data_IF_933988234852
#
_entry.id   IF_933988234852
#
_cell.length_a   1.000
_cell.length_b   1.000
_cell.length_c   1.000
_cell.angle_alpha   90.00
_cell.angle_beta   90.00
_cell.angle_gamma   90.00
#
_symmetry.space_group_name_H-M   'P 1'
#
loop_
_entity.id
_entity.type
_entity.pdbx_description
1 polymer ?
#
# COMPACT_ATOMS: atom_id res chain seq x y z
N UNK A 1 22.38 30.72 63.28
CA UNK A 1 22.35 31.58 61.74
C UNK A 1 21.17 31.21 61.29
N UNK A 2 20.52 32.28 60.57
CA UNK A 2 19.47 32.08 59.64
C UNK A 2 17.87 32.19 60.55
N UNK A 3 17.67 33.48 61.27
CA UNK A 3 16.33 34.39 60.42
C UNK A 3 14.99 33.86 60.05
N UNK A 4 14.02 33.65 61.05
CA UNK A 4 13.56 35.07 61.31
C UNK A 4 12.10 34.98 60.25
N UNK A 5 10.92 35.16 60.41
CA UNK A 5 9.30 35.83 60.70
C UNK A 5 8.85 35.69 59.46
N UNK A 6 7.40 35.32 59.80
CA UNK A 6 6.11 35.94 59.26
C UNK A 6 5.76 36.34 58.04
N UNK A 7 4.66 35.79 57.30
CA UNK A 7 3.40 36.64 56.79
C UNK A 7 2.03 35.81 56.94
N UNK A 8 1.35 36.39 57.54
CA UNK A 8 0.01 37.19 57.59
C UNK A 8 -0.57 36.85 56.08
N UNK A 9 -1.91 36.49 56.38
CA UNK A 9 -3.03 36.16 55.46
C UNK A 9 -3.57 37.93 55.07
N UNK A 10 -3.59 37.57 53.74
CA UNK A 10 -4.88 39.05 52.76
C UNK A 10 -5.36 38.08 51.88
N UNK A 11 -6.85 38.43 52.25
CA UNK A 11 -7.95 38.03 51.72
C UNK A 11 -8.16 39.33 50.36
N UNK A 12 -7.75 39.12 49.26
CA UNK A 12 -8.29 39.81 47.88
C UNK A 12 -9.31 39.37 47.03
N UNK A 13 -10.17 40.34 46.89
CA UNK A 13 -11.60 40.03 46.38
C UNK A 13 -11.39 39.91 44.72
N UNK A 14 -12.50 39.45 44.30
CA UNK A 14 -13.11 39.58 43.21
C UNK A 14 -12.80 40.05 42.05
N UNK A 15 -12.47 39.51 41.03
CA UNK A 15 -12.82 40.44 39.50
C UNK A 15 -12.87 39.26 38.43
N UNK A 16 -14.49 38.75 38.55
CA UNK A 16 -14.40 38.67 36.94
C UNK A 16 -14.19 39.32 35.54
N UNK A 17 -13.53 39.15 34.89
CA UNK A 17 -12.99 40.01 33.94
C UNK A 17 -13.71 38.49 32.62
N UNK A 18 -14.56 39.18 32.02
CA UNK A 18 -15.60 38.41 30.68
C UNK A 18 -14.36 38.77 29.77
N UNK A 19 -13.89 37.80 29.34
CA UNK A 19 -13.38 37.73 27.83
C UNK A 19 -14.25 37.48 27.02
N UNK A 20 -14.71 38.29 25.82
CA UNK A 20 -15.36 38.49 25.08
C UNK A 20 -14.78 37.19 23.99
N UNK A 21 -15.01 36.78 24.06
CA UNK A 21 -14.51 35.53 22.84
C UNK A 21 -15.05 36.03 21.18
N UNK A 22 -14.14 36.44 21.01
CA UNK A 22 -14.18 36.80 19.47
C UNK A 22 -14.21 35.32 18.88
N UNK A 23 -15.25 34.65 18.63
CA UNK A 23 -15.37 33.50 17.56
C UNK A 23 -15.56 34.51 16.24
N UNK A 24 -14.37 34.45 15.54
CA UNK A 24 -14.47 34.18 14.35
C UNK A 24 -15.48 33.24 13.54
N UNK A 25 -16.67 32.67 13.96
CA UNK A 25 -17.13 32.08 13.46
C UNK A 25 -17.07 32.45 11.50
N UNK A 26 -15.90 31.54 11.34
CA UNK A 26 -15.49 31.74 9.46
C UNK A 26 -16.68 30.51 9.05
N UNK A 27 -18.03 31.26 8.35
CA UNK A 27 -18.58 30.37 7.29
C UNK A 27 -18.14 29.11 7.00
N UNK A 28 -18.19 27.59 7.45
CA UNK A 28 -18.12 26.51 7.18
C UNK A 28 -18.92 26.38 5.58
N UNK A 29 -18.94 27.49 4.71
CA UNK A 29 -19.91 27.46 3.66
C UNK A 29 -19.01 26.64 2.76
N UNK A 30 -19.43 25.39 1.90
CA UNK A 30 -18.63 25.20 1.05
C UNK A 30 -17.11 24.27 0.89
N UNK A 31 -17.24 23.47 1.60
CA UNK A 31 -15.98 22.68 1.10
C UNK A 31 -16.86 21.70 1.09
N UNK A 32 -17.17 21.32 -0.46
CA UNK A 32 -18.04 20.18 -1.46
C UNK A 32 -16.61 18.95 -0.89
N UNK A 33 -17.41 17.94 -0.07
CA UNK A 33 -16.55 16.58 -0.13
C UNK A 33 -15.74 16.09 -1.32
N UNK A 34 -14.56 16.85 -1.47
CA UNK A 34 -13.79 16.42 -2.93
C UNK A 34 -13.17 15.39 -2.45
N UNK A 35 -13.90 14.21 -3.61
CA UNK A 35 -12.90 13.09 -3.43
C UNK A 35 -11.62 13.18 -3.74
N UNK A 36 -11.11 13.44 -1.82
CA UNK A 36 -9.57 12.93 -1.92
C UNK A 36 -9.28 11.81 -3.03
N UNK A 37 -8.22 11.76 -3.48
CA UNK A 37 -7.64 10.48 -4.28
C UNK A 37 -7.51 9.10 -3.20
N UNK A 38 -7.89 8.09 -3.37
CA UNK A 38 -7.10 6.93 -2.53
C UNK A 38 -5.94 6.98 -2.51
N UNK A 39 -5.57 6.59 -1.01
CA UNK A 39 -4.12 6.08 -1.13
C UNK A 39 -3.35 5.13 -1.56
N UNK A 40 -2.46 4.77 -2.46
CA UNK A 40 -2.08 3.78 -3.38
C UNK A 40 -2.97 3.63 -4.90
N UNK A 41 -3.60 4.68 -5.26
CA UNK A 41 -4.04 5.41 -6.10
C UNK A 41 -3.04 5.84 -7.39
N UNK A 42 -3.08 6.07 -8.48
CA UNK A 42 -2.48 6.99 -9.08
C UNK A 42 -2.74 8.50 -9.22
N UNK A 43 -3.99 9.04 -9.19
CA UNK A 43 -4.67 10.12 -8.89
C UNK A 43 -4.00 10.77 -7.31
N UNK A 44 -3.28 9.92 -6.37
CA UNK A 44 -2.92 10.50 -5.59
C UNK A 44 -1.05 10.60 -5.27
N UNK A 45 -0.30 10.57 -6.97
CA UNK A 45 0.61 10.77 -7.24
C UNK A 45 0.49 12.46 -7.56
N UNK A 46 1.74 13.32 -7.23
CA UNK A 46 2.08 14.28 -7.80
C UNK A 46 2.58 14.00 -9.21
N UNK A 47 1.31 14.73 -10.32
CA UNK A 47 2.18 14.77 -11.71
C UNK A 47 3.53 15.28 -12.09
N UNK A 48 4.55 15.65 -11.16
CA UNK A 48 5.75 16.21 -11.46
C UNK A 48 6.69 14.60 -10.60
N UNK A 49 5.70 13.52 -9.86
CA UNK A 49 6.54 12.52 -9.41
C UNK A 49 6.28 11.55 -10.15
N UNK A 50 5.09 11.56 -11.17
CA UNK A 50 4.73 10.42 -11.76
C UNK A 50 5.84 9.47 -12.34
N UNK A 51 6.76 9.96 -13.32
CA UNK A 51 7.65 9.46 -13.76
C UNK A 51 9.15 8.48 -12.77
N UNK A 52 8.43 8.85 -11.67
CA UNK A 52 9.35 7.96 -10.27
C UNK A 52 8.16 6.93 -9.83
N UNK A 53 6.79 6.78 -10.33
CA UNK A 53 6.00 6.04 -9.58
C UNK A 53 6.45 4.06 -9.86
N UNK A 54 5.92 3.46 -8.66
CA UNK A 54 6.10 2.32 -8.92
C UNK A 54 4.60 1.52 -8.85
N UNK A 55 4.54 0.48 -9.41
CA UNK A 55 3.32 -0.27 -9.47
C UNK A 55 3.52 -1.56 -8.74
N UNK A 56 2.89 -1.98 -7.48
CA UNK A 56 2.93 -2.48 -6.59
C UNK A 56 1.80 -3.30 -6.90
N UNK A 57 2.63 -4.71 -7.05
CA UNK A 57 1.16 -5.96 -7.44
C UNK A 57 1.62 -6.73 -5.94
N UNK A 58 0.23 -7.23 -5.47
CA UNK A 58 0.22 -7.81 -4.07
C UNK A 58 -0.76 -9.42 -4.60
N UNK A 59 -0.55 -10.29 -4.31
CA UNK A 59 -1.65 -11.34 -4.72
C UNK A 59 -1.20 -12.27 -2.90
N UNK A 60 -2.01 -12.67 -1.93
CA UNK A 60 -1.94 -13.32 -1.03
C UNK A 60 -2.75 -14.42 -0.56
N UNK A 61 -2.57 -15.58 -0.21
CA UNK A 61 -3.02 -17.11 -0.65
C UNK A 61 -3.14 -17.62 0.71
N UNK A 62 -4.59 -18.24 0.89
CA UNK A 62 -4.11 -18.95 2.70
C UNK A 62 -4.69 -19.86 2.20
N UNK A 63 -3.50 -21.00 2.22
CA UNK A 63 -3.66 -22.50 2.01
C UNK A 63 -2.97 -23.61 3.39
N UNK A 64 -4.23 -24.49 3.58
CA UNK A 64 -3.02 -25.91 4.54
C UNK A 64 -1.83 -26.08 3.50
N UNK A 65 -1.14 -26.98 4.31
CA UNK A 65 0.45 -27.71 3.57
C UNK A 65 -0.98 -28.77 3.01
N UNK A 66 0.10 -29.06 1.03
CA UNK A 66 -0.91 -30.05 0.48
C UNK A 66 -2.37 -29.94 -0.21
N UNK A 67 -3.00 -28.57 0.66
CA UNK A 67 -4.61 -28.32 -0.17
C UNK A 67 -4.28 -27.16 -0.99
N UNK A 68 -5.50 -27.21 -2.13
CA UNK A 68 -5.66 -25.79 -2.63
C UNK A 68 -5.83 -25.03 -1.92
N UNK A 69 -5.66 -23.47 -1.68
CA UNK A 69 -5.52 -22.74 -1.68
C UNK A 69 -7.17 -22.42 -0.91
N UNK A 70 -7.55 -22.39 0.35
CA UNK A 70 -8.72 -22.29 1.22
C UNK A 70 -9.45 -20.54 0.33
N UNK A 71 -8.02 -19.40 0.13
CA UNK A 71 -8.63 -18.32 -0.17
C UNK A 71 -7.74 -17.69 -0.93
N UNK A 72 -7.62 -16.50 -1.69
CA UNK A 72 -6.59 -16.05 -2.52
C UNK A 72 -7.26 -14.54 -2.59
N UNK A 73 -6.43 -13.19 -2.77
CA UNK A 73 -6.67 -12.24 -2.84
C UNK A 73 -5.97 -11.39 -3.51
N UNK A 74 -5.91 -10.38 -4.53
CA UNK A 74 -4.78 -9.80 -5.59
C UNK A 74 -5.74 -8.35 -5.21
N UNK A 75 -4.49 -7.66 -4.99
CA UNK A 75 -4.91 -5.70 -5.45
C UNK A 75 -3.38 -5.28 -5.91
N UNK A 76 -3.79 -4.13 -6.81
CA UNK A 76 -2.90 -3.55 -7.06
C UNK A 76 -2.85 -1.54 -6.82
N UNK A 77 -1.82 -1.54 -6.59
CA UNK A 77 -1.48 -0.38 -5.53
C UNK A 77 -0.11 0.59 -6.62
N UNK A 78 -0.80 1.79 -6.49
CA UNK A 78 0.72 2.38 -6.83
C UNK A 78 1.10 3.59 -6.34
N UNK A 79 2.34 4.05 -5.42
CA UNK A 79 3.47 4.46 -5.06
C UNK A 79 4.44 5.22 -5.52
N UNK A 80 5.42 6.37 -4.83
CA UNK A 80 6.54 6.47 -4.71
C UNK A 80 7.72 6.00 -4.22
N UNK A 81 8.68 5.81 -4.00
CA UNK A 81 10.04 5.58 -3.11
C UNK A 81 9.61 6.72 -1.82
N UNK A 82 9.72 5.94 -0.51
CA UNK A 82 9.61 6.84 0.86
C UNK A 82 8.16 7.42 0.70
N UNK A 83 7.10 6.94 0.23
CA UNK A 83 5.68 6.71 0.23
C UNK A 83 5.14 5.50 0.78
N UNK A 84 4.97 5.25 1.47
CA UNK A 84 3.88 3.84 1.98
C UNK A 84 2.43 3.57 1.09
N UNK A 85 2.31 2.25 1.20
CA UNK A 85 0.97 2.26 0.70
C UNK A 85 0.36 0.69 1.61
N UNK A 86 -0.75 1.13 1.76
CA UNK A 86 -1.36 -0.42 2.37
C UNK A 86 -2.44 -0.74 1.97
N UNK A 87 -2.75 -2.07 1.89
CA UNK A 87 -3.90 -3.24 1.11
C UNK A 87 -4.34 -4.00 2.29
N UNK A 88 -5.64 -3.61 2.18
CA UNK A 88 -6.70 -4.82 2.71
C UNK A 88 -7.43 -5.34 2.11
N UNK A 89 -6.99 -6.90 2.86
CA UNK A 89 -7.85 -7.82 2.18
C UNK A 89 -8.58 -9.16 3.33
N UNK A 90 -9.63 -8.74 2.96
CA UNK A 90 -10.96 -9.84 3.50
C UNK A 90 -11.69 -11.08 3.45
N UNK A 91 -11.09 -12.21 4.11
CA UNK A 91 -11.77 -13.06 3.95
C UNK A 91 -12.80 -13.69 4.99
N UNK A 92 -13.13 -14.50 4.60
CA UNK A 92 -13.92 -15.28 6.01
C UNK A 92 -13.92 -15.25 7.20
N UNK A 93 -12.73 -15.86 7.06
CA UNK A 93 -11.96 -16.89 8.51
C UNK A 93 -10.62 -15.55 8.75
N UNK A 94 -9.89 -15.02 7.90
CA UNK A 94 -9.20 -13.90 8.07
C UNK A 94 -9.11 -12.61 7.34
N UNK A 95 -8.74 -11.72 8.14
CA UNK A 95 -8.31 -10.40 7.45
C UNK A 95 -6.79 -9.83 7.46
N UNK A 96 -6.37 -9.00 6.75
CA UNK A 96 -4.75 -9.17 6.48
C UNK A 96 -4.95 -7.22 6.15
N UNK A 97 -3.69 -6.51 7.01
CA UNK A 97 -3.80 -5.41 6.35
C UNK A 97 -1.77 -5.39 6.14
N UNK A 98 -1.79 -5.01 4.71
CA UNK A 98 -0.04 -4.74 4.53
C UNK A 98 0.31 -3.76 4.14
N UNK A 99 0.77 -2.79 4.88
CA UNK A 99 1.86 -1.73 4.67
C UNK A 99 2.98 -1.74 4.08
N UNK A 100 3.03 -1.24 2.76
CA UNK A 100 4.70 -1.66 2.13
C UNK A 100 5.25 -0.32 2.01
N UNK A 101 6.44 0.03 2.08
CA UNK A 101 7.24 1.40 2.22
C UNK A 101 8.74 0.92 1.54
N UNK A 102 8.28 1.03 -0.20
CA UNK A 102 10.02 0.87 -0.92
C UNK A 102 10.71 2.01 -0.51
N UNK A 103 12.21 1.83 -0.85
CA UNK A 103 13.00 3.06 -0.58
C UNK A 103 14.28 2.60 -1.94
N UNK A 104 14.64 4.02 -2.42
CA UNK A 104 16.03 2.93 -3.53
C UNK A 104 16.91 2.77 -2.66
N UNK A 105 17.54 1.88 -3.40
CA UNK A 105 18.28 0.70 -2.92
C UNK A 105 19.81 1.94 -3.35
N UNK A 106 20.82 1.90 -2.77
CA UNK A 106 21.79 2.17 -3.23
C UNK A 106 22.72 1.66 -4.77
N UNK A 107 22.17 0.15 -5.26
CA UNK A 107 22.62 -0.65 -6.16
C UNK A 107 21.83 -0.34 -7.00
N UNK A 108 20.98 0.77 -7.39
CA UNK A 108 19.66 0.67 -8.34
C UNK A 108 18.38 -0.14 -8.37
N UNK A 109 18.51 -1.11 -7.48
CA UNK A 109 17.34 -1.64 -6.84
C UNK A 109 16.04 -1.22 -5.91
N UNK A 110 15.23 -2.04 -5.37
CA UNK A 110 14.73 -1.46 -3.81
C UNK A 110 14.59 -2.08 -2.78
N UNK A 111 14.48 -1.33 -1.57
CA UNK A 111 14.16 -1.60 -0.21
C UNK A 111 12.82 -2.00 0.13
N UNK A 112 12.36 -2.72 0.25
CA UNK A 112 11.01 -2.46 0.93
C UNK A 112 10.84 -2.98 2.66
N UNK A 113 10.45 -2.22 3.43
CA UNK A 113 10.08 -2.28 4.72
C UNK A 113 8.26 -2.51 4.40
N UNK A 114 8.21 -3.93 5.05
CA UNK A 114 6.96 -4.46 5.01
C UNK A 114 6.04 -5.09 6.46
N UNK A 115 5.15 -4.61 6.53
CA UNK A 115 4.69 -5.04 7.94
C UNK A 115 2.99 -4.93 7.39
N UNK A 116 3.16 -6.47 7.90
CA UNK A 116 1.91 -7.64 7.80
C UNK A 116 0.94 -7.37 9.42
N UNK A 117 -0.15 -7.35 9.16
CA UNK A 117 -1.16 -7.06 10.17
C UNK A 117 -2.19 -8.31 10.14
N UNK A 118 -2.22 -9.58 10.83
CA UNK A 118 -3.07 -10.91 10.28
C UNK A 118 -4.22 -10.94 11.70
N UNK A 119 -5.37 -10.62 10.90
CA UNK A 119 -6.56 -11.11 12.11
C UNK A 119 -7.40 -12.43 11.60
N UNK A 120 -7.14 -13.38 12.76
CA UNK A 120 -7.74 -14.68 11.81
C UNK A 120 -7.88 -15.60 12.98
N UNK A 121 -9.42 -16.08 12.74
CA UNK A 121 -10.30 -17.33 13.78
C UNK A 121 -9.39 -18.03 14.17
N UNK A 122 -9.18 -18.87 15.12
CA UNK A 122 -8.55 -19.68 15.83
C UNK A 122 -9.94 -20.58 16.42
N UNK A 123 -10.82 -21.21 15.75
CA UNK A 123 -11.85 -22.15 16.07
C UNK A 123 -12.75 -21.52 16.92
N UNK A 124 -13.23 -22.02 18.41
CA UNK A 124 -14.31 -21.45 18.76
C UNK A 124 -13.47 -20.11 19.64
N UNK A 125 -12.61 -20.32 19.45
CA UNK A 125 -11.57 -19.48 20.54
C UNK A 125 -11.59 -17.55 20.52
N UNK A 126 -11.94 -17.39 19.66
CA UNK A 126 -12.08 -15.92 19.06
C UNK A 126 -11.18 -15.55 17.70
N UNK A 127 -10.59 -14.84 17.92
CA UNK A 127 -9.63 -14.10 17.05
C UNK A 127 -8.25 -13.48 17.00
N UNK A 128 -7.70 -14.34 16.70
CA UNK A 128 -6.15 -13.65 17.05
C UNK A 128 -5.91 -13.48 16.54
N UNK A 129 -4.71 -12.20 16.96
CA UNK A 129 -3.43 -10.97 15.77
C UNK A 129 -2.03 -11.33 16.32
N UNK A 130 -2.01 -11.51 14.19
CA UNK A 130 -0.22 -10.95 14.52
C UNK A 130 0.37 -9.66 13.50
N UNK A 131 1.03 -9.64 13.84
CA UNK A 131 2.00 -8.93 12.98
C UNK A 131 3.34 -9.10 13.50
N UNK A 132 4.03 -8.85 11.92
CA UNK A 132 5.04 -9.00 11.17
C UNK A 132 5.74 -7.90 10.42
N UNK A 133 6.98 -7.49 10.69
CA UNK A 133 7.88 -6.45 10.13
C UNK A 133 8.93 -7.18 9.46
N UNK A 134 9.21 -6.98 8.29
CA UNK A 134 10.32 -7.66 7.07
C UNK A 134 11.02 -6.40 6.52
N UNK A 135 12.62 -6.24 6.45
CA UNK A 135 13.02 -5.41 4.93
C UNK A 135 13.54 -6.88 3.84
N UNK A 136 13.21 -6.35 2.67
CA UNK A 136 13.68 -7.03 1.65
C UNK A 136 14.13 -6.20 0.99
N UNK A 137 15.42 -6.66 0.20
CA UNK A 137 15.60 -6.06 -0.96
C UNK A 137 15.14 -6.88 -2.41
N UNK A 138 14.98 -6.28 -3.30
CA UNK A 138 14.21 -6.32 -4.19
C UNK A 138 14.55 -6.04 -5.86
N UNK A 139 14.76 -6.41 -6.93
CA UNK A 139 14.81 -5.87 -8.03
C UNK A 139 13.48 -5.60 -8.22
N UNK A 140 13.51 -4.69 -9.45
CA UNK A 140 11.97 -3.87 -10.48
C UNK A 140 12.03 -5.76 -10.70
N UNK A 141 10.74 -5.86 -10.93
CA UNK A 141 9.71 -7.07 -11.50
C UNK A 141 10.02 -8.38 -10.86
N UNK A 142 10.72 -8.49 -10.02
CA UNK A 142 11.02 -9.60 -9.00
C UNK A 142 10.17 -9.85 -8.02
N UNK A 143 9.68 -11.13 -8.12
CA UNK A 143 8.43 -11.36 -7.05
C UNK A 143 9.76 -12.43 -6.01
N UNK A 144 8.65 -11.65 -4.99
CA UNK A 144 9.40 -11.85 -3.59
C UNK A 144 8.03 -12.64 -3.01
N UNK A 145 8.58 -13.29 -1.87
CA UNK A 145 7.76 -13.80 -0.64
C UNK A 145 7.64 -13.84 0.18
N UNK A 146 6.73 -13.02 1.03
CA UNK A 146 6.41 -12.71 2.76
C UNK A 146 5.25 -13.52 3.70
N UNK A 147 6.11 -14.20 4.49
CA UNK A 147 5.20 -15.28 5.38
C UNK A 147 4.82 -14.78 6.44
N UNK A 148 3.62 -13.77 6.80
CA UNK A 148 3.65 -12.89 7.96
C UNK A 148 3.61 -13.81 8.93
N UNK A 149 3.37 -15.38 9.05
CA UNK A 149 3.61 -16.51 9.95
C UNK A 149 4.17 -16.91 10.46
N UNK A 150 5.66 -16.97 9.26
CA UNK A 150 6.69 -17.20 9.32
C UNK A 150 6.55 -18.79 8.06
N UNK A 151 7.66 -18.80 7.45
CA UNK A 151 7.61 -20.25 6.68
C UNK A 151 8.34 -21.61 6.98
N UNK A 152 7.66 -21.86 8.29
CA UNK A 152 8.30 -22.93 9.22
C UNK A 152 7.49 -24.81 7.95
N UNK A 153 8.16 -25.43 8.22
CA UNK A 153 7.91 -26.53 7.06
C UNK A 153 6.99 -27.09 7.80
N UNK A 154 6.83 -27.48 9.04
CA UNK A 154 5.69 -27.96 9.92
C UNK A 154 5.22 -27.54 9.92
N UNK A 155 4.66 -26.23 10.11
CA UNK A 155 3.22 -25.41 9.87
C UNK A 155 2.84 -24.83 8.76
N UNK A 156 3.67 -25.37 8.02
CA UNK A 156 2.48 -25.14 5.91
C UNK A 156 3.03 -23.62 5.81
N UNK A 157 3.22 -22.69 6.25
CA UNK A 157 3.52 -21.09 5.58
C UNK A 157 1.91 -20.97 5.39
N UNK A 158 0.60 -21.19 6.51
CA UNK A 158 -0.81 -20.71 6.12
C UNK A 158 -1.18 -20.07 5.31
N UNK A 159 -0.41 -18.43 5.70
CA UNK A 159 -0.53 -17.34 4.87
C UNK A 159 1.21 -17.02 3.87
N UNK A 160 0.66 -17.26 2.66
CA UNK A 160 2.14 -16.59 1.50
C UNK A 160 1.13 -15.06 0.95
N UNK A 161 2.50 -14.22 1.31
CA UNK A 161 1.61 -13.15 -0.09
C UNK A 161 3.24 -12.79 -1.01
N UNK A 162 3.23 -12.89 -2.24
CA UNK A 162 3.57 -12.22 -3.05
C UNK A 162 3.76 -10.71 -3.37
N UNK A 163 4.59 -10.08 -3.80
CA UNK A 163 4.97 -8.96 -3.97
C UNK A 163 6.29 -9.07 -5.17
N UNK A 164 5.55 -8.29 -6.24
CA UNK A 164 6.07 -7.54 -7.10
C UNK A 164 5.74 -6.21 -7.13
N UNK A 165 7.52 -5.25 -7.28
CA UNK A 165 7.37 -3.96 -7.75
C UNK A 165 8.01 -3.41 -9.30
N UNK A 166 7.29 -3.11 -9.58
CA UNK A 166 7.51 -2.49 -11.04
C UNK A 166 7.47 -1.05 -11.39
N UNK A 167 8.36 -0.43 -12.43
CA UNK A 167 8.19 1.01 -12.38
C UNK A 167 6.90 1.24 -13.31
N UNK A 168 6.25 2.54 -12.94
CA UNK A 168 5.16 2.58 -13.62
C UNK A 168 5.61 2.87 -15.16
N UNK A 169 5.24 1.76 -16.46
CA UNK A 169 4.77 1.96 -17.56
C UNK A 169 3.43 3.35 -17.63
N UNK A 170 3.75 4.66 -17.57
CA UNK A 170 2.92 5.63 -18.56
C UNK A 170 2.50 4.72 -19.43
N UNK A 171 1.55 4.96 -20.28
CA UNK A 171 0.80 4.61 -21.64
C UNK A 171 1.44 5.34 -23.13
N UNK A 172 2.34 5.91 -23.07
CA UNK A 172 3.30 6.33 -23.93
C UNK A 172 4.43 5.28 -24.03
N UNK A 173 4.44 4.58 -23.90
CA UNK A 173 5.29 2.96 -24.45
C UNK A 173 4.21 2.23 -24.86
N UNK A 174 3.45 2.29 -25.74
CA UNK A 174 2.86 1.12 -26.49
C UNK A 174 3.56 0.84 -27.65
N UNK A 175 3.18 -0.22 -28.51
CA UNK A 175 4.12 -0.61 -29.46
C UNK A 175 3.52 0.59 -30.77
N UNK A 176 4.79 0.89 -30.95
CA UNK A 176 4.63 1.79 -32.11
C UNK A 176 4.85 0.84 -33.68
N UNK A 177 3.88 0.44 -34.07
CA UNK A 177 3.97 0.30 -35.10
C UNK A 177 3.44 -1.42 -35.95
N UNK A 178 2.38 -2.06 -35.88
CA UNK A 178 1.67 -3.05 -36.80
C UNK A 178 1.07 -2.19 -37.59
N UNK A 179 0.84 -1.17 -38.27
CA UNK A 179 -0.17 -1.05 -38.96
C UNK A 179 -0.08 -1.69 -40.33
N UNK A 180 -1.16 -2.42 -39.85
CA UNK A 180 -1.61 -3.20 -41.14
C UNK A 180 -1.40 -2.78 -42.98
N UNK A 181 -0.10 -3.29 -42.98
CA UNK A 181 -0.34 -3.05 -44.60
C UNK A 181 -0.51 -4.38 -45.13
N UNK A 182 -1.97 -4.23 -45.80
CA UNK A 182 -2.60 -4.72 -46.96
C UNK A 182 -1.52 -5.88 -47.40
N UNK A 183 -2.32 -7.13 -47.52
CA UNK A 183 -2.96 -8.01 -48.17
C UNK A 183 -2.72 -7.88 -49.60
N UNK A 184 -1.35 -7.65 -50.47
CA UNK A 184 -1.66 -8.01 -52.13
C UNK A 184 -1.58 -9.31 -52.39
N UNK A 185 -2.67 -9.87 -52.96
CA UNK A 185 -2.61 -10.91 -53.60
C UNK A 185 -1.62 -11.00 -54.34
N UNK A 186 -0.53 -12.08 -54.25
CA UNK A 186 0.15 -12.61 -55.85
C UNK A 186 -0.26 -13.37 -56.81
N UNK A 187 -0.19 -13.39 -57.91
CA UNK A 187 -0.65 -13.71 -59.23
C UNK A 187 -0.52 -15.64 -58.97
N UNK A 188 -1.11 -16.66 -59.83
CA UNK A 188 -0.82 -17.53 -59.46
C UNK A 188 -0.41 -17.98 -61.11
N UNK A 189 0.76 -18.40 -61.25
CA UNK A 189 1.11 -18.93 -62.90
C UNK A 189 0.66 -20.60 -62.89
N UNK A 190 0.10 -20.30 -63.40
CA UNK A 190 -0.20 -21.74 -64.05
C UNK A 190 0.81 -21.85 -65.73
N UNK A 191 1.47 -23.03 -65.64
CA UNK A 191 2.02 -23.43 -66.98
C UNK A 191 1.82 -24.73 -67.07
N UNK A 192 1.21 -25.08 -67.74
CA UNK A 192 0.58 -26.14 -68.39
C UNK A 192 1.37 -26.59 -69.90
N UNK A 193 2.71 -26.96 -70.52
CA UNK A 193 3.14 -27.16 -71.66
C UNK A 193 2.03 -28.13 -72.19
N UNK A 194 2.12 -28.05 -73.65
CA UNK A 194 1.40 -29.03 -74.69
C UNK A 194 1.72 -30.12 -74.58
#
# INVERSE_FOLDING_TARGET
MRRCLLASAAFVATAFTTFSAWAQTTPIAAQLPGILPESGSLASIPAALIGEALTVSIFATVSRPSEAPTWEARDIKYTIPGTSVSVKMIGRETAIVITITPYKDKKGGLMLVVQGQVWYKDGEAGVGYRTTVDTLTVGFGERVLFYPFGAKPEGGAPLRVELIMDKYASASEGPAGQSATEATPSPVKDKAKP
#
